data_IF_431210671113
#
_entry.id   IF_431210671113
#
_cell.length_a   1.000
_cell.length_b   1.000
_cell.length_c   1.000
_cell.angle_alpha   90.00
_cell.angle_beta   90.00
_cell.angle_gamma   90.00
#
_symmetry.space_group_name_H-M   'P 1'
#
loop_
_entity.id
_entity.type
_entity.pdbx_description
1 polymer ?
#
# COMPACT_ATOMS: atom_id res chain seq x y z
N UNK A 1 26.32 22.17 -15.18
CA UNK A 1 25.46 22.34 -16.16
C UNK A 1 24.07 22.13 -16.17
N UNK A 2 23.22 22.94 -15.88
CA UNK A 2 21.81 22.94 -15.05
C UNK A 2 21.30 22.13 -16.37
N UNK A 3 20.77 20.74 -15.92
CA UNK A 3 19.89 20.32 -16.59
C UNK A 3 18.44 20.93 -16.73
N UNK A 4 18.14 21.10 -17.87
CA UNK A 4 16.58 22.11 -18.45
C UNK A 4 15.50 21.03 -18.00
N UNK A 5 15.29 21.39 -16.63
CA UNK A 5 13.31 20.50 -16.07
C UNK A 5 12.88 21.08 -17.43
N UNK A 6 12.40 20.02 -18.30
CA UNK A 6 11.12 19.94 -18.98
C UNK A 6 9.85 20.73 -18.34
N UNK A 7 8.77 21.75 -18.93
CA UNK A 7 8.01 22.46 -18.06
C UNK A 7 6.86 21.57 -18.09
N UNK A 8 6.75 21.31 -16.49
CA UNK A 8 5.30 20.49 -16.72
C UNK A 8 3.91 20.53 -17.03
N UNK A 9 4.01 20.55 -18.37
CA UNK A 9 2.42 20.85 -19.49
C UNK A 9 1.39 20.53 -18.49
N UNK A 10 1.68 18.84 -18.10
CA UNK A 10 0.65 18.33 -17.63
C UNK A 10 0.01 18.21 -16.03
N UNK A 11 -0.78 18.79 -16.03
CA UNK A 11 -1.56 18.97 -14.14
C UNK A 11 -2.46 17.41 -14.43
N UNK A 12 -2.03 16.45 -13.77
CA UNK A 12 -3.16 15.17 -13.79
C UNK A 12 -4.32 15.73 -12.77
N UNK A 13 -5.46 14.96 -13.65
CA UNK A 13 -6.55 15.23 -12.77
C UNK A 13 -7.14 14.64 -11.14
N UNK A 14 -7.79 14.27 -10.67
CA UNK A 14 -7.82 14.20 -9.20
C UNK A 14 -7.96 12.45 -9.19
N UNK A 15 -8.88 12.21 -10.70
CA UNK A 15 -9.29 10.64 -10.50
C UNK A 15 -8.22 10.14 -11.48
N UNK A 16 -6.71 10.42 -12.34
CA UNK A 16 -5.92 10.15 -12.17
C UNK A 16 -4.80 9.77 -10.97
N UNK A 17 -4.85 10.97 -10.41
CA UNK A 17 -4.24 10.69 -9.25
C UNK A 17 -4.61 9.61 -8.24
N UNK A 18 -6.05 9.16 -8.22
CA UNK A 18 -6.80 8.34 -7.01
C UNK A 18 -6.02 6.66 -8.28
N UNK A 19 -6.49 6.99 -9.21
CA UNK A 19 -6.31 5.34 -10.04
C UNK A 19 -4.54 4.98 -9.81
N UNK A 20 -3.90 6.14 -9.99
CA UNK A 20 -2.74 5.73 -9.89
C UNK A 20 -1.58 5.06 -8.37
N UNK A 21 -2.09 5.44 -7.14
CA UNK A 21 -2.58 5.59 -5.90
C UNK A 21 -2.98 4.03 -5.88
N UNK A 22 -4.42 3.79 -6.21
CA UNK A 22 -4.72 2.27 -6.19
C UNK A 22 -4.00 1.27 -7.18
N UNK A 23 -3.40 1.72 -8.15
CA UNK A 23 -2.26 1.14 -9.01
C UNK A 23 -1.26 0.61 -8.29
N UNK A 24 -0.44 2.06 -7.74
CA UNK A 24 0.40 1.03 -6.72
C UNK A 24 0.43 0.50 -5.76
N UNK A 25 -0.42 0.66 -5.29
CA UNK A 25 -1.03 -0.30 -4.07
C UNK A 25 -1.21 -2.17 -4.60
N UNK A 26 -1.57 -2.65 -5.57
CA UNK A 26 -1.19 -3.25 -6.62
C UNK A 26 -0.12 -3.86 -7.04
N UNK A 27 0.77 -2.96 -7.32
CA UNK A 27 1.82 -3.43 -7.66
C UNK A 27 2.87 -3.40 -6.52
N UNK A 28 2.89 -2.84 -5.27
CA UNK A 28 3.10 -3.29 -4.06
C UNK A 28 2.94 -4.89 -3.84
N UNK A 29 1.39 -4.98 -3.79
CA UNK A 29 0.71 -6.07 -3.28
C UNK A 29 1.15 -7.27 -3.85
N UNK A 30 1.72 -7.67 -5.46
CA UNK A 30 2.17 -8.93 -6.30
C UNK A 30 3.91 -8.73 -5.70
N UNK A 31 4.73 -8.64 -5.35
CA UNK A 31 5.69 -8.31 -4.42
C UNK A 31 5.50 -9.69 -3.26
N UNK A 32 4.41 -9.63 -2.43
CA UNK A 32 4.53 -10.13 -1.29
C UNK A 32 3.29 -11.22 -0.92
N UNK A 33 1.95 -10.96 -2.29
CA UNK A 33 1.07 -12.06 -2.14
C UNK A 33 0.78 -12.77 -3.00
N UNK A 34 -0.63 -13.79 -3.20
CA UNK A 34 -0.65 -14.26 -3.75
C UNK A 34 -1.63 -13.76 -4.83
N UNK A 35 -2.05 -13.41 -5.79
CA UNK A 35 -3.29 -12.29 -6.93
C UNK A 35 -4.11 -14.01 -7.27
N UNK A 36 -5.33 -13.61 -7.02
CA UNK A 36 -6.12 -14.24 -7.56
C UNK A 36 -7.98 -13.29 -8.35
N UNK A 37 -8.03 -13.35 -9.47
CA UNK A 37 -9.15 -12.85 -10.11
C UNK A 37 -10.17 -13.65 -9.64
N UNK A 38 -11.43 -12.84 -9.15
CA UNK A 38 -12.83 -12.57 -9.58
C UNK A 38 -13.48 -11.86 -10.18
N UNK A 39 -14.68 -12.56 -10.43
CA UNK A 39 -15.89 -11.65 -11.23
C UNK A 39 -15.48 -10.14 -10.99
N UNK A 40 -15.71 -10.03 -9.90
CA UNK A 40 -15.90 -8.91 -9.09
C UNK A 40 -14.80 -7.89 -8.45
N UNK A 41 -13.88 -8.41 -8.46
CA UNK A 41 -12.68 -8.10 -7.77
C UNK A 41 -11.27 -9.13 -7.79
N UNK A 42 -10.44 -7.97 -7.79
CA UNK A 42 -8.95 -8.89 -7.88
C UNK A 42 -8.47 -8.79 -6.44
N UNK A 43 -8.16 -10.01 -6.03
CA UNK A 43 -8.08 -10.41 -4.22
C UNK A 43 -7.00 -10.73 -4.04
N UNK A 44 -6.00 -9.84 -3.30
CA UNK A 44 -4.62 -9.98 -2.87
C UNK A 44 -4.21 -10.87 -1.52
N UNK A 45 -3.95 -12.40 -1.47
CA UNK A 45 -3.48 -12.66 -0.10
C UNK A 45 -2.12 -13.61 0.41
N UNK A 46 -1.79 -13.48 1.33
CA UNK A 46 -0.57 -14.17 1.80
C UNK A 46 -1.06 -14.85 3.39
N UNK A 47 -0.79 -16.05 3.48
CA UNK A 47 -0.89 -16.77 4.26
C UNK A 47 0.58 -16.19 5.54
N UNK A 48 1.21 -16.32 4.68
CA UNK A 48 2.38 -15.96 5.89
C UNK A 48 2.10 -14.72 6.76
N UNK A 49 1.42 -13.83 6.26
CA UNK A 49 1.29 -12.63 6.76
C UNK A 49 0.02 -12.06 7.06
N UNK A 50 -1.14 -13.59 7.96
CA UNK A 50 -2.33 -13.22 7.93
C UNK A 50 -2.90 -12.03 8.30
N UNK A 51 -1.91 -11.34 9.04
CA UNK A 51 -2.80 -9.49 9.89
C UNK A 51 -2.08 -9.00 9.45
N UNK A 52 -1.67 -8.67 8.44
CA UNK A 52 -1.24 -7.68 7.31
C UNK A 52 -1.98 -7.42 6.32
N UNK A 53 -3.05 -5.88 6.64
CA UNK A 53 -3.54 -5.23 5.77
C UNK A 53 -3.06 -4.98 4.40
N UNK A 54 -1.98 -4.93 4.33
CA UNK A 54 -1.26 -4.32 2.80
C UNK A 54 -1.18 -5.90 2.43
N UNK A 55 -1.39 -7.08 2.49
CA UNK A 55 -1.10 -8.40 1.94
C UNK A 55 -2.31 -9.31 1.70
N UNK A 56 -3.62 -8.51 2.11
CA UNK A 56 -4.66 -9.21 2.54
C UNK A 56 -6.16 -8.34 1.94
N UNK A 57 -6.00 -7.79 0.89
CA UNK A 57 -7.14 -7.26 0.64
C UNK A 57 -7.60 -7.13 -0.89
N UNK A 58 -8.88 -6.84 -0.87
CA UNK A 58 -9.28 -6.60 -2.70
C UNK A 58 -9.82 -5.68 -3.07
N UNK A 59 -8.85 -5.53 -4.44
CA UNK A 59 -8.88 -3.79 -5.47
C UNK A 59 -10.23 -4.33 -6.43
N UNK A 60 -9.59 -3.19 -6.95
CA UNK A 60 -11.14 -3.35 -8.14
C UNK A 60 -12.10 -3.88 -7.93
N UNK A 61 -12.84 -3.35 -7.06
CA UNK A 61 -14.16 -4.29 -6.58
C UNK A 61 -15.37 -3.09 -7.68
N UNK A 62 -16.00 -3.85 -8.67
CA UNK A 62 -17.07 -3.22 -9.51
C UNK A 62 -18.31 -4.28 -9.32
N UNK A 63 -19.48 -3.80 -9.38
CA UNK A 63 -20.46 -4.58 -9.32
C UNK A 63 -20.77 -5.08 -11.39
N UNK A 64 -20.73 -6.65 -11.36
CA UNK A 64 -20.61 -7.23 -12.48
C UNK A 64 -22.46 -7.39 -13.15
N UNK A 65 -22.92 -7.05 -14.09
CA UNK A 65 -24.51 -7.29 -14.12
C UNK A 65 -25.21 -8.28 -13.75
N UNK A 66 -25.86 -7.53 -13.16
CA UNK A 66 -27.04 -8.85 -12.75
C UNK A 66 -26.42 -9.04 -11.45
N UNK A 67 -25.32 -8.77 -10.84
CA UNK A 67 -25.35 -8.64 -9.12
C UNK A 67 -25.60 -7.22 -8.28
N UNK A 68 -25.94 -7.66 -7.00
CA UNK A 68 -25.88 -6.24 -5.77
C UNK A 68 -24.64 -6.41 -5.80
N UNK A 69 -24.83 -4.83 -4.38
CA UNK A 69 -23.59 -4.88 -3.74
C UNK A 69 -23.15 -5.96 -2.95
N UNK A 70 -24.37 -6.33 -1.88
CA UNK A 70 -24.24 -7.80 -1.45
C UNK A 70 -23.48 -9.24 -1.69
N UNK A 71 -23.82 -9.32 -2.98
CA UNK A 71 -23.57 -10.00 -3.63
C UNK A 71 -21.85 -10.40 -4.26
N UNK A 72 -21.17 -9.01 -4.08
CA UNK A 72 -20.07 -8.87 -4.70
C UNK A 72 -19.05 -9.07 -3.36
N UNK A 73 -19.57 -8.09 -2.19
CA UNK A 73 -19.04 -8.21 -1.13
C UNK A 73 -18.55 -9.72 -0.02
N UNK A 74 -19.65 -10.46 -0.48
CA UNK A 74 -20.23 -11.89 -0.13
C UNK A 74 -19.13 -12.83 -1.16
N UNK A 75 -18.85 -12.64 -2.13
CA UNK A 75 -17.93 -13.24 -2.77
C UNK A 75 -16.61 -13.27 -2.27
N UNK A 76 -16.44 -12.09 -2.09
CA UNK A 76 -15.23 -11.09 -1.74
C UNK A 76 -14.57 -12.42 -0.55
N UNK A 77 -15.37 -11.84 0.51
CA UNK A 77 -15.74 -12.38 1.97
C UNK A 77 -15.18 -13.89 1.91
N UNK A 78 -16.36 -14.69 1.36
CA UNK A 78 -16.46 -16.57 0.60
C UNK A 78 -15.11 -16.75 0.34
N UNK A 79 -14.06 -16.16 -0.59
CA UNK A 79 -13.00 -16.45 -0.77
C UNK A 79 -12.02 -15.99 0.03
N UNK A 80 -11.76 -15.28 0.99
CA UNK A 80 -10.86 -15.09 2.05
C UNK A 80 -10.80 -15.67 3.34
N UNK A 81 -12.22 -16.19 3.56
CA UNK A 81 -12.80 -17.02 4.02
C UNK A 81 -11.89 -18.68 3.96
N UNK A 82 -12.38 -19.01 2.90
CA UNK A 82 -11.90 -20.37 2.05
C UNK A 82 -10.48 -20.32 2.53
N UNK A 83 -9.98 -19.74 2.36
CA UNK A 83 -8.25 -19.50 2.33
C UNK A 83 -7.90 -19.80 3.69
N UNK A 84 -8.80 -19.13 5.08
CA UNK A 84 -8.23 -19.08 6.30
C UNK A 84 -7.66 -17.74 6.37
N UNK A 85 -8.21 -16.51 5.91
CA UNK A 85 -8.07 -15.42 5.90
C UNK A 85 -8.81 -14.29 5.88
N UNK A 86 -8.35 -12.69 6.77
CA UNK A 86 -9.44 -12.02 6.37
C UNK A 86 -9.17 -11.19 5.57
N UNK A 87 -10.45 -10.39 4.88
CA UNK A 87 -10.23 -9.36 4.31
C UNK A 87 -10.02 -7.96 5.11
N UNK A 88 -8.75 -7.43 4.97
CA UNK A 88 -8.54 -6.10 5.91
C UNK A 88 -9.29 -4.73 5.38
N UNK A 89 -9.40 -4.69 3.62
CA UNK A 89 -9.76 -3.47 2.66
C UNK A 89 -10.05 -3.89 1.35
N UNK A 90 -10.89 -3.17 1.08
CA UNK A 90 -11.41 -3.84 0.34
C UNK A 90 -11.72 -1.84 -0.53
N UNK A 91 -10.77 -1.91 -2.30
CA UNK A 91 -10.67 -0.59 -2.62
C UNK A 91 -11.66 -0.84 -4.02
N UNK A 92 -12.40 -0.17 -4.89
CA UNK A 92 -13.39 -0.25 -5.77
C UNK A 92 -12.19 0.28 -6.93
N UNK A 93 -12.84 -0.01 -7.97
CA UNK A 93 -12.14 0.14 -9.18
C UNK A 93 -11.94 1.83 -9.81
N UNK A 94 -13.55 2.32 -9.63
CA UNK A 94 -13.61 3.68 -9.63
C UNK A 94 -13.11 5.11 -8.39
N UNK A 95 -12.88 5.85 -8.46
CA UNK A 95 -12.18 7.02 -7.81
C UNK A 95 -13.27 7.08 -6.60
N UNK A 96 -14.55 6.85 -6.70
CA UNK A 96 -15.72 6.80 -6.26
C UNK A 96 -16.32 5.39 -5.83
N UNK A 97 -16.87 5.34 -4.49
CA UNK A 97 -17.43 4.43 -4.13
C UNK A 97 -19.49 4.39 -4.81
N UNK A 98 -19.90 3.46 -5.18
CA UNK A 98 -21.07 3.84 -5.21
C UNK A 98 -22.24 3.30 -4.11
N UNK A 99 -23.54 3.79 -4.04
CA UNK A 99 -24.16 3.80 -2.45
C UNK A 99 -24.13 2.01 -2.19
N UNK A 100 -24.71 1.44 -3.45
CA UNK A 100 -24.92 -0.33 -3.06
C UNK A 100 -23.71 -0.78 -2.49
N UNK A 101 -22.48 -0.53 -2.89
CA UNK A 101 -21.15 -1.07 -2.50
C UNK A 101 -20.80 -0.47 -1.06
N UNK A 102 -20.79 0.20 -0.93
CA UNK A 102 -20.65 1.21 0.43
C UNK A 102 -21.77 0.52 1.49
N UNK A 103 -22.67 0.87 1.15
CA UNK A 103 -23.76 0.10 1.77
C UNK A 103 -23.44 -1.39 2.01
N UNK A 104 -23.47 -2.29 1.45
CA UNK A 104 -23.40 -3.77 1.29
C UNK A 104 -21.86 -3.68 2.38
N UNK A 105 -20.65 -3.12 2.19
CA UNK A 105 -19.26 -3.26 2.57
C UNK A 105 -19.69 -2.75 4.55
N UNK A 106 -20.14 -1.66 4.79
CA UNK A 106 -20.73 -1.45 5.68
C UNK A 106 -21.72 -2.28 6.61
N UNK A 107 -22.46 -3.06 6.05
CA UNK A 107 -23.45 -4.18 6.93
C UNK A 107 -22.46 -5.48 7.08
N UNK A 108 -21.10 -5.76 6.53
CA UNK A 108 -19.99 -6.61 6.83
C UNK A 108 -19.05 -5.87 7.51
N UNK A 109 -19.83 -5.05 8.26
CA UNK A 109 -18.56 -4.33 9.22
C UNK A 109 -17.32 -3.67 8.59
N UNK A 110 -16.95 -3.21 7.68
CA UNK A 110 -16.10 -2.27 7.05
C UNK A 110 -16.54 -1.13 7.60
N UNK A 111 -15.58 -0.29 8.12
CA UNK A 111 -15.83 1.05 7.74
C UNK A 111 -14.75 2.31 6.85
N UNK A 112 -15.57 3.40 6.36
CA UNK A 112 -14.72 4.14 5.58
C UNK A 112 -13.43 4.55 5.86
N UNK A 113 -12.65 4.45 5.03
CA UNK A 113 -11.34 4.57 5.32
C UNK A 113 -11.11 5.94 4.39
N UNK A 114 -10.40 6.97 4.74
CA UNK A 114 -10.36 8.83 4.60
C UNK A 114 -8.86 8.65 4.30
N UNK A 115 -8.03 9.16 2.80
CA UNK A 115 -6.25 9.08 2.97
C UNK A 115 -6.67 10.64 1.96
N UNK A 116 -5.39 11.32 2.31
CA UNK A 116 -5.68 12.75 1.44
C UNK A 116 -4.20 12.22 0.81
N UNK A 117 -4.54 12.94 -0.75
CA UNK A 117 -3.51 12.98 -1.72
C UNK A 117 -2.90 14.24 -2.16
N UNK A 118 -1.45 14.25 -1.06
CA UNK A 118 -0.93 15.47 -1.93
C UNK A 118 -0.24 15.22 -2.94
N UNK A 119 -0.16 16.49 -3.55
CA UNK A 119 0.64 16.66 -4.71
C UNK A 119 2.14 17.56 -4.37
N UNK A 120 2.94 16.93 -4.76
CA UNK A 120 4.08 17.88 -4.73
C UNK A 120 4.23 18.83 -5.95
N UNK A 121 4.28 20.39 -5.46
CA UNK A 121 4.05 21.18 -6.97
C UNK A 121 6.02 21.54 -6.71
N UNK A 122 6.43 21.55 -6.86
CA UNK A 122 7.97 21.43 -6.64
C UNK A 122 9.00 21.18 -6.05
N UNK A 123 10.10 20.65 -6.44
CA UNK A 123 11.18 20.40 -5.57
C UNK A 123 11.79 21.84 -4.65
N UNK A 124 11.75 21.79 -3.34
CA UNK A 124 12.56 22.65 -2.23
C UNK A 124 13.53 22.12 -1.57
N UNK A 125 14.67 22.17 -2.69
CA UNK A 125 16.29 21.85 -1.75
C UNK A 125 16.09 22.61 -0.65
N UNK A 126 16.72 21.67 0.62
CA UNK A 126 17.04 22.03 1.79
C UNK A 126 17.75 23.37 1.46
N UNK A 127 17.59 24.61 2.49
CA UNK A 127 18.80 25.42 2.37
C UNK A 127 19.90 25.36 2.76
N UNK A 128 20.27 24.38 3.81
CA UNK A 128 21.93 23.49 4.41
C UNK A 128 21.98 22.09 4.29
N UNK A 129 22.76 21.39 3.53
CA UNK A 129 22.64 20.31 3.20
C UNK A 129 23.58 19.46 4.97
N UNK A 130 22.63 18.59 5.41
CA UNK A 130 22.93 18.22 6.16
C UNK A 130 24.18 16.94 6.31
N UNK A 131 25.55 17.36 6.51
CA UNK A 131 26.64 16.62 6.22
C UNK A 131 26.83 15.12 6.17
N UNK A 132 26.13 14.88 7.11
CA UNK A 132 26.17 13.48 8.24
C UNK A 132 25.03 12.57 7.86
N UNK A 133 24.15 13.32 7.16
CA UNK A 133 22.91 12.30 6.64
C UNK A 133 23.62 11.25 5.54
N UNK A 134 23.57 9.82 5.46
CA UNK A 134 23.69 8.89 4.39
C UNK A 134 22.39 8.90 4.16
N UNK A 135 21.95 9.01 2.61
CA UNK A 135 21.00 8.14 2.06
C UNK A 135 21.46 6.60 1.11
N UNK A 136 20.63 5.80 1.71
CA UNK A 136 21.02 4.28 1.02
C UNK A 136 19.87 3.58 0.56
N UNK A 137 20.31 3.14 -0.69
CA UNK A 137 19.57 2.32 -1.31
C UNK A 137 18.80 1.26 -0.53
N UNK A 138 17.82 1.04 0.16
CA UNK A 138 16.83 -0.10 1.44
C UNK A 138 17.79 -1.50 1.10
N UNK A 139 17.62 -1.84 -0.30
CA UNK A 139 18.29 -3.14 -0.37
C UNK A 139 20.19 -3.25 -0.34
N UNK A 140 20.56 -2.61 0.29
CA UNK A 140 22.16 -2.43 0.40
C UNK A 140 22.30 -2.75 2.29
N UNK A 141 20.70 -2.60 2.53
CA UNK A 141 20.77 -2.59 4.37
C UNK A 141 19.74 -3.45 4.99
N UNK A 142 19.35 -4.75 4.60
CA UNK A 142 18.13 -5.38 4.93
C UNK A 142 17.97 -5.54 6.33
N UNK A 143 18.68 -6.02 6.71
CA UNK A 143 19.00 -6.40 8.48
C UNK A 143 18.81 -5.08 8.88
N UNK A 144 19.27 -4.10 9.19
CA UNK A 144 18.99 -2.88 9.91
C UNK A 144 17.69 -2.15 9.39
N UNK A 145 17.55 -2.52 8.05
CA UNK A 145 16.11 -1.93 7.68
C UNK A 145 14.68 -2.84 8.10
N UNK A 146 15.04 -3.98 8.28
CA UNK A 146 13.88 -4.91 9.39
C UNK A 146 13.99 -4.67 10.37
N UNK A 147 15.14 -4.43 11.08
CA UNK A 147 14.60 -3.87 12.36
C UNK A 147 14.38 -2.39 12.70
N UNK A 148 14.71 -1.53 11.18
CA UNK A 148 14.03 -0.24 11.78
C UNK A 148 12.51 -0.35 11.15
N UNK A 149 12.05 -1.11 10.71
CA UNK A 149 10.74 -1.02 10.69
C UNK A 149 9.88 -2.19 11.18
N UNK A 150 10.52 -3.13 12.11
CA UNK A 150 9.98 -3.52 13.16
C UNK A 150 9.77 -2.40 14.30
N UNK A 151 10.67 -1.65 14.50
CA UNK A 151 10.57 -0.82 15.69
C UNK A 151 9.42 0.17 15.43
N UNK A 152 9.61 1.03 14.19
CA UNK A 152 8.76 1.73 13.57
C UNK A 152 6.92 1.02 13.63
N UNK A 153 6.75 -0.37 13.39
CA UNK A 153 5.53 -0.88 13.07
C UNK A 153 5.23 -0.97 14.94
N UNK A 154 6.26 -1.16 16.22
CA UNK A 154 5.61 -1.17 17.13
C UNK A 154 5.46 0.16 17.94
N UNK A 155 5.65 1.49 16.94
CA UNK A 155 6.30 3.13 18.00
C UNK A 155 4.79 3.92 17.22
N UNK A 156 4.23 2.88 15.36
CA UNK A 156 3.93 3.94 15.20
C UNK A 156 2.03 3.59 15.23
N UNK A 157 1.94 1.92 15.38
CA UNK A 157 0.70 1.05 15.27
C UNK A 157 0.52 0.50 16.68
N UNK A 158 1.61 0.92 17.70
CA UNK A 158 0.98 -0.44 18.65
C UNK A 158 1.33 -1.63 18.51
N UNK A 159 1.94 -2.05 17.28
CA UNK A 159 2.02 -3.51 16.88
C UNK A 159 2.40 -4.72 18.17
N UNK A 160 2.25 -5.72 18.31
CA UNK A 160 2.86 -6.47 18.75
C UNK A 160 3.82 -7.18 18.07
N UNK A 161 4.90 -8.22 18.70
CA UNK A 161 5.94 -8.85 18.09
C UNK A 161 5.55 -9.17 16.64
N UNK A 162 4.80 -10.11 16.18
CA UNK A 162 4.24 -11.16 15.47
C UNK A 162 3.96 -10.12 14.55
N UNK A 163 2.95 -9.21 14.96
CA UNK A 163 2.42 -8.37 14.08
C UNK A 163 3.52 -7.21 13.28
N UNK A 164 4.44 -6.35 13.90
CA UNK A 164 6.02 -5.67 13.48
C UNK A 164 6.90 -6.46 12.83
N UNK A 165 6.71 -7.77 13.28
CA UNK A 165 7.88 -8.59 12.13
C UNK A 165 7.04 -9.21 11.08
N UNK A 166 5.66 -9.59 10.68
CA UNK A 166 5.09 -9.32 9.47
C UNK A 166 4.89 -8.12 8.91
N UNK A 167 4.70 -6.85 9.32
CA UNK A 167 4.96 -5.33 8.60
C UNK A 167 6.23 -5.31 8.59
N UNK A 168 7.13 -5.81 9.42
CA UNK A 168 8.48 -6.00 8.66
C UNK A 168 9.43 -6.41 7.62
N UNK A 169 8.68 -7.35 7.32
CA UNK A 169 8.88 -8.79 5.91
C UNK A 169 7.97 -8.79 5.08
N UNK A 170 6.92 -7.35 5.19
CA UNK A 170 6.47 -7.12 3.81
C UNK A 170 7.58 -6.11 3.28
N UNK A 171 7.52 -4.97 4.35
CA UNK A 171 8.56 -3.78 4.09
C UNK A 171 9.80 -4.21 3.47
N UNK A 172 10.40 -5.39 3.81
CA UNK A 172 11.68 -5.88 3.63
C UNK A 172 11.93 -6.46 2.06
N UNK A 173 10.41 -7.18 1.37
CA UNK A 173 10.60 -7.26 0.56
C UNK A 173 10.41 -6.36 -0.93
N UNK A 174 10.04 -5.12 -0.62
CA UNK A 174 9.50 -4.19 -1.39
C UNK A 174 11.28 -3.81 -1.92
N UNK A 175 12.35 -3.32 -1.80
CA UNK A 175 13.19 -3.02 -1.97
C UNK A 175 13.88 -3.91 -3.44
N UNK A 176 13.08 -5.30 -3.55
CA UNK A 176 13.77 -6.07 -4.46
C UNK A 176 12.66 -5.90 -6.10
N UNK A 177 11.82 -4.78 -5.58
CA UNK A 177 10.90 -4.30 -7.26
C UNK A 177 11.44 -3.74 -7.68
N UNK A 178 11.78 -3.86 -9.03
CA UNK A 178 12.14 -2.88 -10.22
C UNK A 178 11.55 -1.41 -10.01
N UNK A 179 10.42 -1.59 -10.39
CA UNK A 179 9.86 -0.41 -10.22
C UNK A 179 9.55 0.40 -8.97
N UNK A 180 10.24 0.04 -7.71
CA UNK A 180 10.29 1.25 -6.87
C UNK A 180 11.94 1.23 -6.20
N UNK A 181 12.30 2.44 -6.03
CA UNK A 181 13.35 3.25 -5.67
C UNK A 181 12.89 3.26 -4.02
N UNK A 182 13.16 2.58 -2.75
CA UNK A 182 12.92 2.56 -1.70
C UNK A 182 14.42 3.25 -1.12
N UNK A 183 14.66 4.07 0.06
CA UNK A 183 15.83 4.31 0.33
C UNK A 183 15.28 4.46 1.57
N UNK A 184 16.95 4.35 2.64
CA UNK A 184 16.62 4.55 3.94
C UNK A 184 18.00 6.13 4.17
N UNK A 185 17.39 6.23 5.03
CA UNK A 185 17.90 7.63 5.96
C UNK A 185 18.79 7.13 6.82
N UNK A 186 20.65 7.40 7.07
CA UNK A 186 21.13 7.38 7.95
C UNK A 186 22.20 8.20 8.64
N UNK A 187 21.96 8.29 10.22
CA UNK A 187 22.35 9.38 10.54
C UNK A 187 23.84 8.58 12.08
N UNK A 188 24.76 8.93 11.80
CA UNK A 188 26.01 8.59 12.66
C UNK A 188 25.92 6.82 12.97
N UNK A 189 25.52 6.06 11.68
CA UNK A 189 25.64 4.65 11.57
C UNK A 189 24.48 4.21 12.04
N UNK A 190 23.25 4.71 12.11
CA UNK A 190 21.91 4.72 12.51
C UNK A 190 20.79 4.70 11.86
N UNK A 191 19.40 4.62 11.24
CA UNK A 191 18.60 4.55 10.67
C UNK A 191 17.79 5.05 11.27
N UNK A 192 17.35 6.29 10.85
CA UNK A 192 16.49 7.75 10.95
C UNK A 192 15.49 8.08 10.14
N UNK A 193 15.43 7.25 9.02
CA UNK A 193 13.70 7.13 7.91
C UNK A 193 14.58 6.15 6.70
N UNK A 194 13.17 6.04 6.59
CA UNK A 194 12.85 5.50 4.99
C UNK A 194 11.95 5.81 4.37
#
# INVERSE_FOLDING_TARGET
>A
MELPVAPQSYRPTTEALVRVIKHHDQILARTTCEEMQLDAATVYTNADRPNVHQCNFAADLTIPEGLGGDQVIDQVLEHFHSVGLRCFLLSTADATWSQDLAGAAGQRGFVRNEAAIDQLQRDTQADTPTVTLQVLPARAVYVPFRTFAMAAAVESYGADERTASDLAGQKVALPDEPRLEMFVARLHGRIVGS
#
